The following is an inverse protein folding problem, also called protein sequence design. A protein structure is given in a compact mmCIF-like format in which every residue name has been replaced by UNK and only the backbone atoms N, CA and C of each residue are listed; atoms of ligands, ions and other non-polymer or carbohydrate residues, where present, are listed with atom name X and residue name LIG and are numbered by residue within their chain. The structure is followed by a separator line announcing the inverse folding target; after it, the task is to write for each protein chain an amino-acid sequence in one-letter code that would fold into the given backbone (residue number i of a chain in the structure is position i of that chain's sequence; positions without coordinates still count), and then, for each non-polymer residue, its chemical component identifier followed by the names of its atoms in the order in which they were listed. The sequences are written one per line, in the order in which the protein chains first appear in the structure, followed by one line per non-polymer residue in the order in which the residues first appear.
data_IF_021726820457
#
_entry.id   IF_021726820457
#
_cell.length_a   1.000
_cell.length_b   1.000
_cell.length_c   1.000
_cell.angle_alpha   90.00
_cell.angle_beta   90.00
_cell.angle_gamma   90.00
#
_symmetry.space_group_name_H-M   'P 1'
#
loop_
_entity.id
_entity.type
_entity.pdbx_description
1 polymer ?
#
# COMPACT_ATOMS: atom_id res chain seq x y z
N UNK A 1 10.31 2.80 20.76
CA UNK A 1 10.58 3.93 21.68
C UNK A 1 9.34 5.00 21.35
N UNK A 2 8.85 5.37 22.34
CA UNK A 2 7.90 6.69 22.38
C UNK A 2 7.85 7.49 21.36
N UNK A 3 6.93 7.55 20.65
CA UNK A 3 7.18 8.71 19.13
C UNK A 3 7.87 8.33 17.62
N UNK A 4 8.19 7.14 17.77
CA UNK A 4 8.97 6.46 16.67
C UNK A 4 8.08 5.74 15.70
N UNK A 5 8.12 5.84 14.60
CA UNK A 5 6.95 4.58 13.18
C UNK A 5 7.16 3.32 14.02
N UNK A 6 5.74 2.53 14.37
CA UNK A 6 5.54 1.69 15.01
C UNK A 6 5.22 1.32 16.15
N UNK A 7 5.18 2.74 17.21
CA UNK A 7 4.71 2.90 18.42
C UNK A 7 3.39 2.39 18.74
N UNK A 8 3.51 0.90 19.59
CA UNK A 8 2.37 0.25 19.74
C UNK A 8 1.97 -1.29 19.48
N UNK A 9 3.35 -1.10 18.19
CA UNK A 9 3.21 -2.38 17.09
C UNK A 9 4.25 -3.51 18.19
N UNK A 10 3.72 -4.99 18.07
CA UNK A 10 4.87 -6.02 18.68
C UNK A 10 5.68 -5.96 17.47
N UNK A 11 6.81 -6.62 17.52
CA UNK A 11 7.74 -7.34 16.37
C UNK A 11 8.30 -8.49 16.91
N UNK A 12 8.20 -9.61 16.44
CA UNK A 12 8.85 -10.77 16.63
C UNK A 12 10.33 -11.15 15.15
N UNK A 13 10.74 -9.95 14.77
CA UNK A 13 12.06 -10.28 14.58
C UNK A 13 12.47 -10.73 12.66
N UNK A 14 10.97 -11.24 12.35
CA UNK A 14 11.06 -12.45 11.42
C UNK A 14 10.85 -11.63 9.75
N UNK A 15 12.31 -11.80 8.99
CA UNK A 15 12.54 -10.88 7.89
C UNK A 15 11.37 -10.87 6.71
N UNK A 16 11.21 -9.92 5.99
CA UNK A 16 10.08 -9.82 4.53
C UNK A 16 10.39 -10.85 4.09
N UNK A 17 11.81 -11.69 3.35
CA UNK A 17 11.58 -12.56 1.98
C UNK A 17 10.88 -13.79 3.51
N UNK A 18 11.31 -13.85 4.25
CA UNK A 18 10.93 -15.09 4.39
C UNK A 18 9.08 -14.90 4.85
N UNK A 19 8.55 -14.09 5.69
CA UNK A 19 7.16 -14.18 5.75
C UNK A 19 6.64 -13.84 3.84
N UNK A 20 6.99 -13.02 2.79
CA UNK A 20 6.75 -13.18 1.80
C UNK A 20 6.74 -14.94 1.38
N UNK A 21 7.41 -15.42 1.63
CA UNK A 21 7.67 -16.99 1.55
C UNK A 21 6.51 -17.65 1.82
N UNK A 22 6.05 -17.35 3.12
CA UNK A 22 5.43 -18.16 4.10
C UNK A 22 4.15 -17.49 2.96
N UNK A 23 3.81 -16.33 2.47
CA UNK A 23 2.25 -15.57 2.84
C UNK A 23 1.90 -16.67 0.63
N UNK A 24 2.70 -17.50 0.06
CA UNK A 24 2.91 -17.75 -1.07
C UNK A 24 2.71 -18.87 -0.33
N UNK A 25 2.13 -19.90 0.66
CA UNK A 25 1.97 -21.22 0.88
C UNK A 25 0.18 -20.73 0.95
N UNK A 26 -0.30 -19.98 0.94
CA UNK A 26 -1.77 -19.67 1.68
C UNK A 26 -2.65 -18.86 0.37
N UNK A 27 -2.00 -19.04 -0.91
CA UNK A 27 -2.07 -18.10 -2.03
C UNK A 27 -4.39 -18.63 -2.42
N UNK A 28 -4.48 -20.05 -1.90
CA UNK A 28 -5.61 -20.82 -1.97
C UNK A 28 -6.78 -20.30 -1.15
N UNK A 29 -6.37 -19.46 0.71
CA UNK A 29 -7.58 -19.01 1.41
C UNK A 29 -8.24 -18.05 0.43
N UNK A 30 -9.88 -18.10 1.29
CA UNK A 30 -10.26 -16.92 0.64
C UNK A 30 -9.96 -15.81 0.83
N UNK A 31 -10.05 -14.24 0.78
CA UNK A 31 -9.44 -13.35 0.92
C UNK A 31 -10.07 -12.63 2.31
N UNK A 32 -11.16 -13.16 2.75
CA UNK A 32 -11.36 -12.94 4.09
C UNK A 32 -10.79 -13.44 5.42
N UNK A 33 -10.33 -14.68 4.81
CA UNK A 33 -9.89 -15.58 5.58
C UNK A 33 -8.41 -15.01 6.14
N UNK A 34 -7.69 -13.81 5.84
CA UNK A 34 -6.73 -13.32 6.34
C UNK A 34 -6.83 -12.55 7.64
N UNK A 35 -8.06 -11.51 7.24
CA UNK A 35 -8.53 -10.84 7.75
C UNK A 35 -8.34 -10.80 9.55
N UNK A 36 -8.04 -12.13 10.28
CA UNK A 36 -7.82 -12.09 11.76
C UNK A 36 -6.08 -11.79 11.77
N UNK A 37 -5.52 -11.86 10.63
CA UNK A 37 -3.84 -11.64 10.76
C UNK A 37 -4.16 -10.29 10.79
N UNK A 38 -4.81 -9.80 9.48
CA UNK A 38 -4.28 -8.44 9.80
C UNK A 38 -4.93 -7.51 10.63
N UNK A 39 -5.54 -7.87 11.74
CA UNK A 39 -6.08 -7.46 12.74
C UNK A 39 -5.05 -7.63 13.62
N UNK A 40 -3.88 -8.55 14.23
CA UNK A 40 -3.16 -9.00 14.79
C UNK A 40 -2.38 -8.02 15.61
N UNK A 41 -1.79 -7.95 16.84
CA UNK A 41 -1.33 -7.01 17.70
C UNK A 41 0.38 -7.40 16.93
N UNK A 42 0.56 -8.59 16.38
CA UNK A 42 1.81 -8.48 15.90
C UNK A 42 1.99 -7.83 14.24
N UNK A 43 3.02 -7.19 13.92
CA UNK A 43 3.45 -6.07 12.93
C UNK A 43 3.47 -7.19 12.05
N UNK A 44 4.21 -8.55 12.32
CA UNK A 44 4.60 -9.19 10.93
C UNK A 44 3.00 -10.28 10.82
N UNK A 45 2.42 -10.45 11.35
CA UNK A 45 1.09 -10.99 11.14
C UNK A 45 0.49 -10.51 10.16
N UNK A 46 0.38 -9.05 10.39
CA UNK A 46 -0.61 -7.80 9.51
C UNK A 46 0.28 -7.39 8.44
N UNK A 47 1.66 -7.79 8.11
CA UNK A 47 2.35 -8.28 7.31
C UNK A 47 2.27 -9.10 5.96
N UNK A 48 1.79 -10.17 7.04
CA UNK A 48 1.66 -11.94 6.22
C UNK A 48 0.12 -11.58 5.50
N UNK A 49 -0.74 -10.94 6.23
CA UNK A 49 -1.80 -11.02 5.70
C UNK A 49 -1.86 -9.96 4.48
N UNK A 50 -1.25 -8.96 4.72
CA UNK A 50 -1.35 -8.05 3.27
C UNK A 50 -0.80 -9.05 1.79
N UNK A 51 0.80 -9.27 2.33
CA UNK A 51 1.63 -10.21 1.50
C UNK A 51 0.62 -11.43 0.95
N UNK A 52 -0.32 -12.39 1.81
CA UNK A 52 -1.03 -13.36 1.06
C UNK A 52 -1.88 -12.16 -0.14
N UNK A 53 -2.49 -11.33 0.36
CA UNK A 53 -3.22 -10.36 -0.78
C UNK A 53 -2.61 -10.03 -1.95
N UNK A 54 -1.62 -9.52 -1.63
CA UNK A 54 -0.75 -9.35 -2.84
C UNK A 54 -0.23 -10.73 -3.74
N UNK A 55 0.13 -11.82 -3.11
CA UNK A 55 0.57 -13.23 -4.42
C UNK A 55 -0.93 -13.62 -4.69
N UNK A 56 -1.86 -13.16 -4.21
CA UNK A 56 -2.89 -13.83 -4.75
C UNK A 56 -4.03 -12.85 -5.80
N UNK A 57 -3.78 -11.38 -5.60
CA UNK A 57 -4.21 -10.61 -6.55
C UNK A 57 -3.66 -11.08 -7.88
N UNK A 58 -2.66 -10.99 -8.36
CA UNK A 58 -1.90 -11.47 -10.16
C UNK A 58 -2.89 -12.69 -10.42
N UNK A 59 -3.29 -13.47 -9.69
CA UNK A 59 -3.73 -14.69 -9.47
C UNK A 59 -5.42 -14.95 -9.85
N UNK A 60 -6.15 -14.00 -9.33
CA UNK A 60 -7.84 -13.67 -8.99
C UNK A 60 -8.19 -13.34 -10.57
N UNK A 61 -9.45 -13.97 -10.67
CA UNK A 61 -10.19 -12.88 -11.40
C UNK A 61 -10.87 -11.55 -11.04
N UNK A 62 -11.55 -11.09 -12.23
CA UNK A 62 -11.71 -10.08 -11.55
C UNK A 62 -12.60 -9.61 -10.23
N UNK A 63 -13.75 -10.30 -9.99
CA UNK A 63 -14.82 -10.25 -8.86
C UNK A 63 -13.54 -10.94 -7.44
N UNK A 64 -12.83 -11.17 -7.94
CA UNK A 64 -11.52 -11.58 -6.42
C UNK A 64 -10.82 -10.14 -6.35
N UNK A 65 -10.74 -9.88 -7.54
CA UNK A 65 -9.26 -8.52 -7.54
C UNK A 65 -10.39 -7.24 -6.59
N UNK A 66 -11.16 -7.22 -6.89
CA UNK A 66 -12.51 -6.62 -6.81
C UNK A 66 -12.73 -6.25 -5.05
N UNK A 67 -13.05 -7.62 -4.33
CA UNK A 67 -12.84 -8.28 -3.06
C UNK A 67 -11.69 -8.00 -2.75
N UNK A 68 -10.38 -8.30 -3.01
CA UNK A 68 -9.28 -8.41 -2.24
C UNK A 68 -9.35 -6.09 -1.93
N UNK A 69 -9.42 -5.46 -3.15
CA UNK A 69 -9.44 -4.05 -3.24
C UNK A 69 -10.41 -3.56 -2.12
N UNK A 70 -11.38 -3.94 -1.98
CA UNK A 70 -12.66 -3.60 -0.99
C UNK A 70 -11.94 -3.78 0.31
N UNK A 71 -11.48 -5.27 0.72
CA UNK A 71 -11.20 -5.52 1.59
C UNK A 71 -9.87 -4.60 2.55
N UNK A 72 -8.90 -4.19 1.55
CA UNK A 72 -7.76 -3.94 1.53
C UNK A 72 -8.61 -2.12 2.01
N UNK A 73 -9.18 -1.74 1.32
CA UNK A 73 -9.61 -0.04 1.54
C UNK A 73 -10.33 0.11 3.13
N UNK A 74 -11.11 -1.07 3.18
CA UNK A 74 -12.01 -1.15 4.35
C UNK A 74 -11.37 -1.43 5.91
N UNK A 75 -9.91 -1.42 5.36
CA UNK A 75 -9.06 -1.75 6.73
C UNK A 75 -7.69 -1.43 6.52
N UNK A 76 -7.91 -0.02 6.05
CA UNK A 76 -6.77 0.75 5.89
C UNK A 76 -6.25 1.49 7.39
N UNK A 77 -7.34 1.56 8.82
CA UNK A 77 -6.81 1.56 9.71
C UNK A 77 -6.00 -0.20 10.49
N UNK A 78 -6.11 -0.76 9.76
CA UNK A 78 -4.59 -1.72 10.69
C UNK A 78 -3.38 -1.68 9.36
N UNK A 79 -3.44 -1.10 8.38
CA UNK A 79 -2.12 -0.65 7.31
C UNK A 79 -1.61 0.59 7.92
N UNK A 80 -0.93 0.53 9.16
CA UNK A 80 -0.87 1.40 9.72
C UNK A 80 0.72 1.75 10.21
N UNK A 81 1.32 1.47 8.99
CA UNK A 81 3.04 1.42 9.24
C UNK A 81 3.42 1.83 7.71
N UNK A 82 5.04 1.96 7.50
CA UNK A 82 5.03 2.29 6.00
C UNK A 82 5.23 1.22 5.47
N UNK A 83 6.01 0.36 6.14
CA UNK A 83 6.19 -0.87 4.89
C UNK A 83 4.80 -1.98 4.78
N UNK A 84 3.90 -1.66 5.84
CA UNK A 84 2.48 -2.14 5.36
C UNK A 84 2.06 -2.08 4.32
N UNK A 85 2.03 -0.47 4.26
CA UNK A 85 1.64 0.76 2.92
C UNK A 85 2.57 -0.20 1.64
N UNK A 86 3.92 0.10 1.81
CA UNK A 86 4.87 -0.03 0.76
C UNK A 86 5.26 -1.24 0.02
N UNK A 87 4.72 -2.00 1.08
CA UNK A 87 4.98 -3.96 0.42
C UNK A 87 3.53 -3.78 -0.42
N UNK A 88 2.71 -3.35 -0.33
CA UNK A 88 1.29 -3.59 -0.38
C UNK A 88 0.08 -2.68 -1.46
N UNK A 89 0.66 -1.15 -1.43
CA UNK A 89 -0.18 -0.03 -1.93
C UNK A 89 -0.47 -0.34 -3.56
N UNK A 90 0.75 -0.16 -4.32
CA UNK A 90 1.04 -0.22 -5.23
C UNK A 90 0.32 -1.92 -6.59
N UNK A 91 0.72 -2.71 -5.53
CA UNK A 91 0.70 -4.17 -6.03
C UNK A 91 -0.96 -4.26 -5.86
N UNK A 92 -1.89 -3.67 -4.88
CA UNK A 92 -3.55 -3.95 -4.73
C UNK A 92 -4.08 -2.60 -5.58
N UNK A 93 -3.92 -1.40 -4.66
CA UNK A 93 -4.83 -0.16 -5.33
C UNK A 93 -4.16 0.18 -6.18
N UNK A 94 -2.80 0.36 -6.40
CA UNK A 94 -2.62 0.84 -7.85
C UNK A 94 -2.87 -0.21 -9.21
N UNK A 95 -2.94 -1.20 -8.88
CA UNK A 95 -2.54 -2.66 -10.23
C UNK A 95 -4.52 -2.70 -10.28
N UNK A 96 -5.58 -2.33 -9.18
CA UNK A 96 -6.48 -2.28 -9.58
C UNK A 96 -6.98 -1.51 -10.21
N UNK A 97 -6.97 -0.28 -9.96
CA UNK A 97 -7.36 1.13 -10.44
C UNK A 97 -6.68 1.61 -11.61
N UNK A 98 -5.79 0.68 -12.06
CA UNK A 98 -4.67 0.89 -13.43
C UNK A 98 -5.95 1.18 -14.69
N UNK A 99 -6.75 0.94 -15.06
CA UNK A 99 -7.29 0.83 -16.55
C UNK A 99 -9.09 1.71 -15.86
N UNK A 100 -9.12 2.13 -14.43
CA UNK A 100 -10.19 2.44 -13.82
C UNK A 100 -10.26 3.89 -13.32
N UNK A 101 -11.09 4.31 -13.17
CA UNK A 101 -11.48 5.72 -12.41
C UNK A 101 -10.38 5.80 -11.49
N UNK A 102 -8.97 6.70 -11.52
CA UNK A 102 -8.14 6.89 -10.02
C UNK A 102 -8.79 7.64 -8.83
N UNK A 103 -10.49 7.96 -8.83
CA UNK A 103 -10.47 8.85 -8.13
C UNK A 103 -10.43 8.74 -6.59
N UNK A 104 -10.49 7.02 -6.50
CA UNK A 104 -10.00 6.37 -5.20
C UNK A 104 -8.96 6.87 -4.13
N UNK A 105 -7.85 7.34 -5.38
CA UNK A 105 -6.19 7.41 -4.97
C UNK A 105 -6.84 9.15 -4.35
N UNK A 106 -7.50 9.98 -5.07
CA UNK A 106 -7.36 11.47 -4.62
C UNK A 106 -8.28 11.42 -3.31
N UNK A 107 -9.50 10.56 -3.18
CA UNK A 107 -10.06 10.61 -1.58
C UNK A 107 -9.39 10.21 -0.80
N UNK A 108 -8.35 9.30 -0.89
CA UNK A 108 -7.20 8.83 0.11
C UNK A 108 -6.25 10.00 0.26
N UNK A 109 -5.72 10.61 -0.32
CA UNK A 109 -5.02 11.70 -0.32
C UNK A 109 -5.93 12.64 0.63
N UNK A 110 -6.94 12.99 0.81
CA UNK A 110 -7.99 14.36 1.09
C UNK A 110 -8.73 13.74 2.36
N UNK A 111 -8.28 12.16 2.75
CA UNK A 111 -9.00 11.60 3.69
C UNK A 111 -8.84 12.35 5.17
N UNK A 112 -7.34 12.94 5.51
CA UNK A 112 -6.64 13.47 7.15
C UNK A 112 -5.90 12.43 7.48
N UNK A 113 -6.06 10.96 6.90
CA UNK A 113 -5.40 10.16 7.35
C UNK A 113 -3.96 9.51 7.26
N UNK A 114 -2.99 9.89 7.73
CA UNK A 114 -1.56 9.72 7.28
C UNK A 114 -1.69 8.69 6.19
N UNK A 115 -1.86 7.32 7.18
CA UNK A 115 -1.81 6.39 5.85
C UNK A 115 -2.23 5.74 4.82
N UNK A 116 -3.33 6.13 4.75
CA UNK A 116 -4.35 6.64 3.55
C UNK A 116 -4.11 7.60 2.70
N UNK A 117 -3.05 8.48 3.29
CA UNK A 117 -2.48 9.34 1.88
C UNK A 117 -1.04 8.82 1.57
N UNK A 118 -0.49 8.26 2.83
CA UNK A 118 0.33 7.41 1.84
C UNK A 118 0.38 6.19 1.13
N UNK A 119 -1.09 5.46 1.13
CA UNK A 119 -0.99 5.14 -0.07
C UNK A 119 -1.89 5.07 -1.09
N UNK A 120 -1.93 6.60 -1.10
CA UNK A 120 -2.49 7.21 -2.63
C UNK A 120 -1.68 7.49 -3.27
N UNK A 121 -0.24 8.23 -2.97
CA UNK A 121 1.05 8.45 -3.55
C UNK A 121 1.83 7.54 -3.38
N UNK A 122 1.94 6.28 -3.16
CA UNK A 122 2.58 4.48 -3.05
C UNK A 122 1.75 3.98 -4.22
N UNK A 123 0.76 4.23 -4.09
CA UNK A 123 -0.19 3.55 -5.40
C UNK A 123 0.54 3.56 -6.82
N UNK A 124 0.60 4.75 -7.06
CA UNK A 124 1.17 5.73 -8.52
C UNK A 124 2.41 4.92 -8.60
N UNK A 125 3.09 4.48 -7.68
CA UNK A 125 4.50 3.80 -8.20
C UNK A 125 3.85 2.42 -9.13
N UNK A 126 2.74 2.16 -9.81
CA UNK A 126 2.39 1.28 -10.53
C UNK A 126 2.83 2.17 -12.19
N UNK A 127 1.79 3.31 -12.14
CA UNK A 127 1.64 4.04 -13.08
C UNK A 127 2.86 5.39 -13.72
N UNK A 128 4.03 5.23 -12.96
CA UNK A 128 5.71 5.75 -13.24
C UNK A 128 5.95 4.81 -13.04
N UNK A 129 6.00 3.15 -13.76
CA UNK A 129 6.87 1.83 -14.34
C UNK A 129 5.74 2.28 -15.73
N UNK A 130 4.69 2.54 -15.89
CA UNK A 130 4.23 3.13 -16.77
C UNK A 130 4.34 4.07 -18.04
N UNK A 131 5.47 5.20 -17.41
CA UNK A 131 5.17 6.06 -18.09
C UNK A 131 4.23 6.84 -17.94
N UNK A 132 3.08 6.70 -17.16
CA UNK A 132 2.08 7.85 -16.56
C UNK A 132 2.35 8.10 -15.53
N UNK A 133 2.91 9.86 -15.57
CA UNK A 133 3.12 10.81 -14.17
C UNK A 133 2.07 11.75 -13.81
N UNK A 134 0.49 11.73 -14.31
CA UNK A 134 -0.16 12.53 -13.64
C UNK A 134 -1.14 12.30 -12.45
N UNK A 135 -0.83 11.27 -12.50
CA UNK A 135 -1.86 11.25 -10.95
C UNK A 135 -0.91 11.48 -9.75
N UNK A 136 0.68 10.75 -10.03
CA UNK A 136 1.83 11.09 -9.20
C UNK A 136 2.32 12.79 -9.17
N UNK A 137 1.93 13.39 -10.42
CA UNK A 137 2.36 15.01 -10.21
C UNK A 137 1.33 15.89 -9.34
N UNK A 138 -0.32 15.31 -9.53
CA UNK A 138 -1.36 15.91 -8.74
C UNK A 138 -1.44 15.61 -7.68
N UNK A 139 -0.92 14.23 -7.15
CA UNK A 139 -0.86 14.23 -5.37
C UNK A 139 0.16 14.51 -4.89
N UNK A 140 1.12 14.61 -5.29
CA UNK A 140 2.85 15.16 -5.14
C UNK A 140 2.05 16.18 -4.77
N UNK A 141 1.80 17.46 -5.79
CA UNK A 141 1.47 18.64 -5.28
C UNK A 141 0.40 18.85 -4.11
N UNK A 142 -0.38 18.12 -4.59
CA UNK A 142 -1.49 18.04 -2.89
C UNK A 142 -0.66 17.88 -1.48
N UNK A 143 0.26 16.63 -1.65
CA UNK A 143 0.96 16.06 -0.15
C UNK A 143 2.34 16.91 0.03
N UNK A 144 2.95 17.91 -1.19
CA UNK A 144 3.65 18.69 -0.55
C UNK A 144 3.99 19.44 0.53
N UNK A 145 3.31 20.17 0.92
CA UNK A 145 3.32 20.95 2.23
C UNK A 145 2.50 19.93 3.13
N UNK A 146 2.61 18.96 2.91
CA UNK A 146 2.63 18.04 4.10
C UNK A 146 3.34 17.77 5.50
N UNK A 147 2.36 18.53 6.47
CA UNK A 147 4.10 18.62 7.81
C UNK A 147 4.49 17.15 8.19
N UNK A 148 4.05 15.69 7.87
CA UNK A 148 4.88 14.44 8.38
C UNK A 148 5.62 14.52 7.53
N UNK A 149 6.71 13.72 8.46
CA UNK A 149 7.99 13.44 7.57
C UNK A 149 7.84 12.42 6.63
N UNK A 150 7.09 11.25 6.93
CA UNK A 150 6.74 9.96 6.08
C UNK A 150 6.05 10.57 4.84
N UNK A 151 4.97 11.27 4.77
CA UNK A 151 4.29 11.84 3.37
C UNK A 151 5.51 12.38 2.45
N UNK A 152 6.44 13.74 3.35
CA UNK A 152 7.51 13.96 2.33
C UNK A 152 8.26 13.33 1.79
N UNK A 153 8.60 12.09 2.48
CA UNK A 153 9.65 10.87 2.04
C UNK A 153 9.02 10.51 1.10
N UNK A 154 7.94 9.92 0.92
CA UNK A 154 6.89 8.81 0.22
C UNK A 154 6.88 9.85 -0.54
N UNK A 155 6.96 11.26 -1.10
CA UNK A 155 6.42 11.89 -1.87
C UNK A 155 7.78 12.34 -2.98
N UNK A 156 8.64 12.37 -2.14
CA UNK A 156 10.25 12.72 -2.68
C UNK A 156 10.52 11.55 -3.33
N UNK A 157 10.03 10.02 -2.64
CA UNK A 157 10.84 9.17 -3.50
C UNK A 157 9.98 8.87 -4.82
N UNK A 158 8.66 9.29 -4.95
CA UNK A 158 7.84 8.73 -5.91
C UNK A 158 8.21 10.04 -7.16
N UNK A 159 8.25 11.17 -6.52
CA UNK A 159 9.17 11.88 -7.57
C UNK A 159 10.44 11.60 -8.40
N UNK A 160 11.07 11.03 -7.55
CA UNK A 160 12.70 10.97 -7.97
C UNK A 160 11.96 10.05 -8.92
N UNK A 161 11.45 9.00 -8.74
CA UNK A 161 10.89 7.64 -9.55
C UNK A 161 10.66 7.93 -11.21
N UNK A 162 9.70 9.46 -11.07
CA UNK A 162 9.88 10.00 -12.20
C UNK A 162 10.65 10.35 -13.00
N UNK A 163 11.40 11.09 -12.29
CA UNK A 163 12.59 11.63 -12.56
C UNK A 163 13.61 10.68 -13.46
N UNK A 164 13.69 9.95 -12.66
CA UNK A 164 14.23 8.40 -13.59
C UNK A 164 13.97 7.91 -15.04
N UNK A 165 12.53 8.28 -15.45
CA UNK A 165 11.96 7.76 -16.58
C UNK A 165 11.32 8.88 -17.39
N UNK A 166 11.29 10.34 -16.74
CA UNK A 166 11.33 11.44 -17.44
C UNK A 166 12.40 12.50 -17.62
N UNK A 167 13.46 12.08 -18.64
CA UNK A 167 14.62 12.66 -19.26
C UNK A 167 14.59 14.16 -20.02
N UNK A 168 13.56 14.38 -20.60
CA UNK A 168 13.31 15.52 -21.22
C UNK A 168 14.07 16.50 -20.68
#
# INVERSE_FOLDING_TARGET
AKGAYGEGDKFVGIPVPKTRSVAKQYVYVAPEDVLPLLSDAVHECRLLALLIWVAQFPKSDKLRRKRIFDLYLSNTDKINNWDLVDLSAYQIVGEYLRDKDHTPLYRLAESGYLWEQRISIVATWKYIREKQFEDTLYLADKLLQHPHDLIQKAVGWMLREVGKRDKA
#
